data_IF_170837954293
#
_entry.id   IF_170837954293
#
_cell.length_a   1.000
_cell.length_b   1.000
_cell.length_c   1.000
_cell.angle_alpha   90.00
_cell.angle_beta   90.00
_cell.angle_gamma   90.00
#
_symmetry.space_group_name_H-M   'P 1'
#
loop_
_entity.id
_entity.type
_entity.pdbx_description
1 polymer ?
#
# COMPACT_ATOMS: atom_id res chain seq x y z
N UNK A 1 10.13 -10.92 -11.31
CA UNK A 1 11.38 -11.09 -11.45
C UNK A 1 11.93 -9.93 -10.05
N UNK A 2 12.63 -10.68 -8.99
CA UNK A 2 13.70 -9.73 -7.90
C UNK A 2 14.56 -9.14 -8.83
N UNK A 3 14.77 -8.12 -8.15
CA UNK A 3 16.19 -7.55 -8.27
C UNK A 3 16.78 -7.04 -7.15
N UNK A 4 17.99 -7.07 -6.68
CA UNK A 4 18.77 -6.64 -6.04
C UNK A 4 20.36 -5.78 -6.42
N UNK A 5 20.21 -4.29 -6.14
CA UNK A 5 21.21 -3.86 -6.46
C UNK A 5 22.19 -3.85 -5.67
N UNK A 6 23.45 -3.47 -6.82
CA UNK A 6 24.77 -3.41 -5.51
C UNK A 6 25.11 -1.80 -5.98
N UNK A 7 25.90 -1.11 -4.97
CA UNK A 7 25.68 0.02 -4.46
C UNK A 7 26.96 1.17 -6.00
N UNK A 8 27.44 0.10 -6.68
CA UNK A 8 28.59 0.94 -8.12
C UNK A 8 27.80 1.11 -9.82
N UNK A 9 26.57 0.84 -9.71
CA UNK A 9 25.95 1.23 -11.15
C UNK A 9 24.30 1.82 -10.96
N UNK A 10 24.35 2.96 -12.25
CA UNK A 10 23.01 3.51 -12.13
C UNK A 10 21.99 2.34 -12.01
N UNK A 11 21.00 2.73 -11.68
CA UNK A 11 19.95 1.78 -10.84
C UNK A 11 18.73 1.57 -12.23
N UNK A 12 18.70 2.60 -12.73
CA UNK A 12 17.93 2.58 -13.92
C UNK A 12 18.18 1.76 -14.70
N UNK A 13 19.66 1.75 -15.13
CA UNK A 13 20.51 0.81 -15.90
C UNK A 13 20.43 -0.94 -16.26
N UNK A 14 20.52 -1.12 -14.63
CA UNK A 14 20.38 -2.30 -14.74
C UNK A 14 19.23 -2.96 -14.75
N UNK A 15 17.97 -1.76 -13.89
CA UNK A 15 16.58 -2.19 -14.00
C UNK A 15 16.25 -2.24 -15.89
N UNK A 16 16.65 -1.59 -16.56
CA UNK A 16 16.01 -1.71 -17.94
C UNK A 16 17.13 -3.06 -18.60
N UNK A 17 18.05 -3.09 -18.41
CA UNK A 17 18.55 -3.95 -18.97
C UNK A 17 17.92 -5.34 -18.38
N UNK A 18 17.58 -5.63 -17.43
CA UNK A 18 17.11 -6.77 -16.70
C UNK A 18 15.38 -6.66 -17.21
N UNK A 19 14.86 -5.77 -17.69
CA UNK A 19 13.50 -5.89 -18.11
C UNK A 19 13.31 -6.12 -19.80
N UNK A 20 14.63 -5.75 -20.42
CA UNK A 20 14.76 -5.74 -21.87
C UNK A 20 14.59 -7.98 -22.14
N UNK A 21 13.48 -7.92 -22.99
CA UNK A 21 12.90 -8.91 -23.17
C UNK A 21 12.64 -9.87 -21.91
N UNK A 22 11.69 -9.52 -20.91
CA UNK A 22 11.63 -9.70 -19.62
C UNK A 22 9.61 -9.72 -19.60
N UNK A 23 8.96 -10.55 -19.71
CA UNK A 23 7.75 -10.67 -19.94
C UNK A 23 7.18 -11.18 -18.32
N UNK A 24 7.64 -10.95 -17.18
CA UNK A 24 7.05 -11.18 -15.95
C UNK A 24 6.51 -9.69 -15.48
N UNK A 25 5.14 -9.79 -15.05
CA UNK A 25 4.33 -9.33 -14.94
C UNK A 25 4.61 -8.37 -13.18
N UNK A 26 5.38 -9.39 -12.60
CA UNK A 26 6.40 -8.94 -11.32
C UNK A 26 6.82 -8.24 -10.66
N UNK A 27 7.40 -6.91 -10.16
CA UNK A 27 8.89 -6.69 -10.39
C UNK A 27 8.89 -6.30 -9.15
N UNK A 28 9.86 -6.85 -8.34
CA UNK A 28 10.27 -7.11 -6.95
C UNK A 28 11.88 -6.35 -6.38
N UNK A 29 11.84 -5.06 -6.23
CA UNK A 29 12.61 -3.86 -6.02
C UNK A 29 12.80 -4.26 -4.36
N UNK A 30 12.22 -5.16 -3.32
CA UNK A 30 11.78 -4.69 -2.17
C UNK A 30 13.26 -5.15 -1.15
N UNK A 31 13.62 -4.34 -0.64
CA UNK A 31 15.02 -4.35 0.14
C UNK A 31 15.82 -3.46 -0.22
N UNK A 32 15.93 -2.98 -1.14
CA UNK A 32 16.85 -1.65 -1.82
C UNK A 32 16.71 -0.12 -1.34
N UNK A 33 17.94 0.12 -1.06
CA UNK A 33 18.12 1.79 -0.49
C UNK A 33 17.16 2.61 -1.32
N UNK A 34 15.93 2.15 -2.17
CA UNK A 34 15.34 3.64 -2.62
C UNK A 34 15.18 4.93 -2.44
N UNK A 35 14.82 4.91 -0.93
CA UNK A 35 14.65 6.19 -0.10
C UNK A 35 16.14 7.13 0.07
N UNK A 36 17.54 6.57 -0.56
CA UNK A 36 18.76 6.91 -0.50
C UNK A 36 19.52 6.98 -1.68
N UNK A 37 18.51 7.48 -2.68
CA UNK A 37 18.61 7.53 -4.34
C UNK A 37 18.57 8.75 -4.53
N UNK A 38 18.99 9.35 -5.47
CA UNK A 38 18.60 10.99 -6.57
C UNK A 38 17.76 10.92 -6.46
N UNK A 39 16.72 12.02 -6.89
CA UNK A 39 15.61 12.03 -7.59
C UNK A 39 15.37 11.42 -8.88
N UNK A 40 16.41 12.30 -9.84
CA UNK A 40 16.59 11.61 -10.86
C UNK A 40 16.36 10.20 -11.66
N UNK A 41 16.95 9.27 -10.35
CA UNK A 41 17.28 8.00 -10.20
C UNK A 41 16.00 7.30 -9.87
N UNK A 42 15.10 7.73 -9.40
CA UNK A 42 13.68 7.33 -9.41
C UNK A 42 12.78 7.65 -10.25
N UNK A 43 13.02 8.98 -10.86
CA UNK A 43 12.57 9.48 -12.27
C UNK A 43 12.45 8.37 -13.27
N UNK A 44 13.84 7.99 -13.33
CA UNK A 44 14.73 6.70 -14.35
C UNK A 44 13.71 5.24 -14.66
N UNK A 45 13.85 4.98 -12.78
CA UNK A 45 12.70 4.26 -12.73
C UNK A 45 11.44 3.76 -13.54
N UNK A 46 10.74 5.42 -13.08
CA UNK A 46 9.33 5.16 -13.54
C UNK A 46 9.24 5.17 -14.66
N UNK A 47 10.38 5.88 -15.91
CA UNK A 47 10.56 6.16 -17.43
C UNK A 47 10.49 4.15 -17.73
N UNK A 48 11.93 3.44 -17.35
CA UNK A 48 11.82 1.96 -17.49
C UNK A 48 10.60 1.45 -17.32
N UNK A 49 9.72 1.90 -16.72
CA UNK A 49 8.60 1.15 -16.41
C UNK A 49 7.25 1.31 -17.40
N UNK A 50 7.40 2.34 -17.83
CA UNK A 50 6.31 2.62 -19.08
C UNK A 50 6.32 1.41 -20.41
N UNK A 51 7.41 1.28 -20.63
CA UNK A 51 6.96 0.29 -22.03
C UNK A 51 6.95 -1.14 -21.34
N UNK A 52 7.73 -1.62 -19.71
CA UNK A 52 7.22 -2.93 -19.23
C UNK A 52 6.03 -3.49 -19.16
N UNK A 53 5.77 -4.87 -19.02
CA UNK A 53 5.05 -5.73 -19.13
C UNK A 53 4.14 -5.69 -17.36
N UNK A 54 4.78 -4.60 -16.69
CA UNK A 54 4.75 -4.96 -15.38
C UNK A 54 3.68 -4.60 -14.20
N UNK A 55 2.78 -5.14 -14.00
CA UNK A 55 1.24 -4.55 -13.31
C UNK A 55 1.60 -4.84 -11.93
N UNK A 56 2.57 -5.12 -11.10
CA UNK A 56 2.81 -5.35 -9.90
C UNK A 56 4.06 -4.61 -9.17
N UNK A 57 4.24 -3.94 -8.54
CA UNK A 57 5.33 -3.76 -8.05
C UNK A 57 5.86 -3.90 -6.81
N UNK A 58 6.89 -4.51 -6.66
CA UNK A 58 6.72 -4.27 -5.03
C UNK A 58 8.02 -3.42 -4.24
N UNK A 59 7.97 -2.48 -3.73
CA UNK A 59 8.93 -1.73 -2.61
C UNK A 59 8.71 -1.79 -1.45
N UNK A 60 8.53 -2.96 -0.51
CA UNK A 60 8.32 -3.22 0.46
C UNK A 60 10.09 -2.78 1.26
N UNK A 61 10.05 -1.95 2.16
CA UNK A 61 11.59 -2.27 2.90
C UNK A 61 12.41 -1.23 1.85
N UNK A 62 12.11 -0.24 1.54
CA UNK A 62 13.04 0.38 0.29
C UNK A 62 13.67 1.73 0.75
N UNK A 63 12.66 2.05 2.25
CA UNK A 63 13.27 3.51 3.13
C UNK A 63 12.58 4.82 2.59
N UNK A 64 11.74 4.69 2.04
CA UNK A 64 10.71 5.51 1.31
C UNK A 64 10.48 6.90 2.15
N UNK A 65 10.30 6.39 3.36
CA UNK A 65 9.82 7.66 4.12
C UNK A 65 11.19 8.77 4.27
N UNK A 66 12.29 7.86 3.83
CA UNK A 66 14.05 9.22 4.01
C UNK A 66 13.80 10.11 2.95
N UNK A 67 12.96 9.62 1.53
CA UNK A 67 12.98 10.53 0.32
C UNK A 67 12.68 12.06 1.00
N UNK A 68 12.84 13.08 0.09
CA UNK A 68 13.13 14.27 1.13
C UNK A 68 13.61 15.15 -0.22
N UNK A 69 12.99 16.20 -0.71
CA UNK A 69 11.86 16.88 0.06
C UNK A 69 10.01 15.34 -0.69
N UNK A 70 8.86 15.75 0.19
CA UNK A 70 7.98 14.73 -0.11
C UNK A 70 7.96 14.57 -1.86
N UNK A 71 7.96 15.77 -2.06
CA UNK A 71 7.17 15.95 -4.28
C UNK A 71 8.13 14.90 -4.60
N UNK A 72 9.48 14.53 -4.32
CA UNK A 72 10.31 13.19 -4.94
C UNK A 72 9.45 11.72 -4.93
N UNK A 73 8.84 11.64 -3.79
CA UNK A 73 8.34 9.91 -3.55
C UNK A 73 6.59 10.37 -4.57
N UNK A 74 5.86 11.93 -4.00
CA UNK A 74 4.54 12.15 -5.02
C UNK A 74 5.09 12.20 -6.57
N UNK A 75 6.29 12.70 -7.01
CA UNK A 75 6.22 12.51 -8.43
C UNK A 75 6.62 11.34 -8.88
N UNK A 76 7.43 10.20 -8.47
CA UNK A 76 7.79 8.88 -8.50
C UNK A 76 6.18 8.28 -8.94
N UNK A 77 5.30 8.62 -7.82
CA UNK A 77 3.94 7.74 -7.71
C UNK A 77 2.77 8.11 -8.94
N UNK A 78 2.91 9.17 -9.30
CA UNK A 78 2.12 9.93 -9.92
C UNK A 78 2.64 9.72 -11.27
N UNK A 79 4.25 9.34 -11.45
CA UNK A 79 4.68 9.19 -12.79
C UNK A 79 4.43 7.59 -13.30
N UNK A 80 3.96 6.70 -12.19
CA UNK A 80 3.17 5.22 -12.21
C UNK A 80 1.88 5.04 -13.16
N UNK A 81 1.42 6.25 -13.46
CA UNK A 81 -0.08 6.31 -14.13
C UNK A 81 0.31 6.68 -15.80
N UNK A 82 1.38 6.46 -15.92
CA UNK A 82 2.16 6.04 -17.19
C UNK A 82 2.45 5.00 -18.10
N UNK A 83 2.21 3.84 -16.86
CA UNK A 83 2.81 2.22 -16.68
C UNK A 83 1.71 1.44 -16.50
N UNK A 84 1.74 0.14 -16.55
CA UNK A 84 0.88 -0.44 -16.17
C UNK A 84 0.43 -1.33 -14.62
N UNK A 85 1.13 -0.53 -14.03
CA UNK A 85 1.31 -1.05 -12.53
C UNK A 85 0.01 -0.47 -11.94
N UNK A 86 -0.92 -1.54 -11.54
CA UNK A 86 -2.07 -1.65 -10.57
C UNK A 86 -1.98 -2.43 -9.41
N UNK A 87 -0.97 -2.59 -9.28
CA UNK A 87 -0.73 -3.59 -7.91
C UNK A 87 0.72 -2.98 -7.43
N UNK A 88 0.76 -2.40 -5.87
CA UNK A 88 2.02 -1.99 -5.37
C UNK A 88 1.98 -2.41 -3.84
N UNK A 89 3.26 -2.94 -3.56
CA UNK A 89 3.67 -2.72 -1.93
C UNK A 89 4.29 -1.86 -1.73
N UNK A 90 3.89 -1.16 -0.35
CA UNK A 90 4.36 -0.08 0.11
C UNK A 90 5.05 -0.78 1.86
N UNK A 91 4.99 -1.62 1.76
CA UNK A 91 4.94 -2.50 3.17
C UNK A 91 6.32 -2.23 3.95
N UNK A 92 6.33 -1.92 5.30
CA UNK A 92 7.89 -1.75 6.11
C UNK A 92 8.63 0.08 5.99
N UNK A 93 7.75 0.51 5.30
CA UNK A 93 8.50 1.78 5.19
C UNK A 93 8.48 2.78 5.69
N UNK A 94 7.55 2.07 7.08
CA UNK A 94 7.84 3.24 8.33
C UNK A 94 6.67 4.47 8.10
N UNK A 95 5.93 4.79 6.75
CA UNK A 95 5.03 5.91 7.06
C UNK A 95 4.57 6.34 7.72
N UNK A 96 3.49 6.00 8.77
CA UNK A 96 2.71 5.94 9.56
C UNK A 96 3.71 6.91 10.97
N UNK A 97 4.93 6.65 11.02
CA UNK A 97 5.77 7.22 11.98
C UNK A 97 6.27 8.28 11.26
N UNK A 98 7.22 8.60 10.43
CA UNK A 98 8.25 9.53 9.65
C UNK A 98 7.57 10.39 8.72
N UNK A 99 6.08 10.43 7.70
CA UNK A 99 5.39 11.30 7.27
C UNK A 99 4.58 11.73 8.42
N UNK A 100 4.52 12.96 7.66
CA UNK A 100 3.52 14.03 8.55
C UNK A 100 2.17 13.69 7.81
N UNK A 101 1.05 14.23 8.68
CA UNK A 101 0.00 13.62 8.20
C UNK A 101 -0.83 14.35 7.43
N UNK A 102 0.03 15.46 6.40
CA UNK A 102 -0.42 15.94 5.32
C UNK A 102 0.09 15.04 4.04
N UNK A 103 1.46 14.64 4.46
CA UNK A 103 2.41 13.91 3.54
C UNK A 103 1.68 12.67 3.05
N UNK A 104 1.31 12.13 4.04
CA UNK A 104 0.28 10.31 4.06
C UNK A 104 -0.68 10.42 2.85
N UNK A 105 -1.37 11.91 3.36
CA UNK A 105 -3.15 12.16 2.57
C UNK A 105 -2.47 12.48 0.90
N UNK A 106 -1.27 12.84 1.08
CA UNK A 106 -0.95 13.18 -0.69
C UNK A 106 -0.14 11.69 -0.83
N UNK A 107 0.40 11.24 -0.24
CA UNK A 107 0.89 9.53 -0.73
C UNK A 107 0.07 8.50 -1.45
N UNK A 108 -1.65 9.22 -0.75
CA UNK A 108 -2.85 8.14 -1.05
C UNK A 108 -3.16 8.60 -2.48
N UNK A 109 -3.39 9.94 -2.20
CA UNK A 109 -3.98 10.41 -3.20
C UNK A 109 -2.75 10.35 -4.77
N UNK A 110 -1.70 10.58 -4.45
CA UNK A 110 -1.13 9.94 -5.92
C UNK A 110 -0.77 8.62 -6.01
N UNK A 111 -1.23 7.27 -5.46
CA UNK A 111 -1.61 6.04 -5.56
C UNK A 111 -2.85 6.38 -6.25
N UNK A 112 -3.95 6.87 -5.94
CA UNK A 112 -5.73 7.02 -6.82
C UNK A 112 -4.83 7.42 -8.69
N UNK A 113 -4.26 8.63 -8.65
CA UNK A 113 -4.11 9.28 -9.82
C UNK A 113 -3.12 8.50 -10.35
N UNK A 114 -2.26 7.43 -9.73
CA UNK A 114 -1.79 6.67 -10.48
C UNK A 114 -2.56 5.25 -10.83
N UNK A 115 -3.57 5.44 -10.37
CA UNK A 115 -4.64 4.11 -11.03
C UNK A 115 -4.36 3.01 -10.68
N UNK A 116 -3.24 2.44 -9.44
CA UNK A 116 -3.42 1.92 -8.37
C UNK A 116 -4.56 1.26 -7.62
N UNK A 117 -4.43 -0.09 -8.00
CA UNK A 117 -6.36 -1.01 -7.65
C UNK A 117 -5.56 -1.97 -6.04
N UNK A 118 -4.97 -2.05 -6.09
CA UNK A 118 -4.61 -2.64 -4.80
C UNK A 118 -3.15 -2.05 -4.16
N UNK A 119 -3.44 -1.99 -2.79
CA UNK A 119 -2.38 -1.48 -1.97
C UNK A 119 -1.66 -2.19 -1.03
N UNK A 120 -0.74 -2.82 -0.31
CA UNK A 120 -0.31 -3.34 0.48
C UNK A 120 0.49 -2.24 1.51
N UNK A 121 -0.27 -2.02 2.26
CA UNK A 121 0.51 -1.01 3.61
C UNK A 121 0.98 -1.50 4.92
N UNK A 122 1.02 -2.80 4.71
CA UNK A 122 1.17 -3.58 6.29
C UNK A 122 2.73 -3.20 6.53
N UNK A 123 2.94 -3.05 8.17
CA UNK A 123 3.84 -3.03 8.63
C UNK A 123 4.39 -1.55 8.51
N UNK A 124 3.25 -0.60 8.19
CA UNK A 124 3.85 0.90 8.54
C UNK A 124 3.84 1.82 9.55
N UNK A 125 2.91 1.11 10.15
CA UNK A 125 3.10 1.64 11.90
C UNK A 125 1.84 2.51 11.72
N UNK A 126 0.58 2.79 11.54
CA UNK A 126 -0.20 3.36 10.91
C UNK A 126 -1.35 3.64 12.30
N UNK A 127 -1.34 2.24 13.32
CA UNK A 127 -1.94 2.66 14.58
C UNK A 127 -1.15 3.68 15.51
N UNK A 128 0.06 4.32 15.02
CA UNK A 128 0.53 5.73 15.77
C UNK A 128 0.10 6.76 15.00
N UNK A 129 -0.48 6.99 14.05
CA UNK A 129 -1.24 8.01 13.32
C UNK A 129 -2.45 8.44 14.08
N UNK A 130 -2.68 10.00 13.86
CA UNK A 130 -4.15 10.10 14.92
C UNK A 130 -5.34 9.89 14.54
N UNK A 131 -6.03 9.38 15.31
CA UNK A 131 -7.47 8.50 14.62
C UNK A 131 -7.94 9.68 13.42
N UNK A 132 -8.14 10.52 13.28
CA UNK A 132 -8.90 11.70 12.50
C UNK A 132 -7.76 11.60 11.43
N UNK A 133 -6.83 11.86 11.36
CA UNK A 133 -5.86 11.92 9.74
C UNK A 133 -6.04 10.04 9.39
N UNK A 134 -6.17 9.27 9.95
CA UNK A 134 -6.36 8.06 9.50
C UNK A 134 -8.17 7.79 8.81
N UNK A 135 -8.32 8.52 9.26
CA UNK A 135 -10.40 8.16 8.93
C UNK A 135 -10.53 8.81 7.89
N UNK A 136 -9.19 10.54 7.28
CA UNK A 136 -9.32 10.49 6.54
C UNK A 136 -8.26 9.88 5.00
N UNK A 137 -7.60 9.02 5.56
CA UNK A 137 -6.40 8.88 4.55
C UNK A 137 -7.63 7.59 4.53
N UNK A 138 -8.15 6.84 4.85
CA UNK A 138 -8.88 4.97 4.68
C UNK A 138 -10.14 5.64 3.48
N UNK A 139 -10.89 6.80 4.14
CA UNK A 139 -11.90 7.35 3.21
C UNK A 139 -11.61 7.67 1.60
N UNK A 140 -10.29 7.90 1.76
CA UNK A 140 -9.78 8.54 0.11
C UNK A 140 -9.81 6.77 -0.52
N UNK A 141 -8.86 6.09 0.29
CA UNK A 141 -8.71 4.49 0.12
C UNK A 141 -9.87 3.78 -0.21
N UNK A 142 -11.21 4.45 0.01
CA UNK A 142 -12.28 3.96 -0.19
C UNK A 142 -13.00 4.11 -1.94
N UNK A 143 -12.48 5.12 -2.17
CA UNK A 143 -12.74 5.65 -3.89
C UNK A 143 -11.93 4.64 -4.56
N UNK A 144 -12.93 4.66 -6.27
CA UNK A 144 -12.12 3.91 -6.81
C UNK A 144 -11.01 4.78 -6.86
N UNK A 145 -9.83 3.68 -7.73
CA UNK A 145 -9.71 2.00 -8.46
C UNK A 145 -9.49 1.28 -7.55
N UNK A 146 -9.14 1.45 -5.98
CA UNK A 146 -8.60 0.68 -5.01
C UNK A 146 -9.90 -0.14 -4.65
N UNK A 147 -9.53 -0.97 -4.96
CA UNK A 147 -10.76 -2.50 -4.44
C UNK A 147 -9.65 -2.83 -3.26
N UNK A 148 -8.26 -3.18 -2.95
CA UNK A 148 -8.11 -3.90 -1.68
C UNK A 148 -7.08 -2.67 -1.21
N UNK A 149 -6.61 -3.10 0.11
CA UNK A 149 -5.67 -2.51 1.30
C UNK A 149 -5.36 -3.48 2.31
N UNK A 150 -3.78 -4.15 1.92
CA UNK A 150 -3.48 -5.09 2.82
C UNK A 150 -2.76 -4.06 4.39
N UNK A 151 -3.35 -4.46 5.69
CA UNK A 151 -3.06 -3.64 6.67
C UNK A 151 -2.89 -4.55 7.79
N UNK A 152 -1.62 -5.45 7.83
CA UNK A 152 -1.38 -6.06 8.42
C UNK A 152 -0.01 -5.41 9.00
N UNK A 153 0.24 -6.16 10.86
CA UNK A 153 1.21 -5.13 11.25
C UNK A 153 1.49 -4.22 11.65
N UNK A 154 0.55 -3.32 11.66
CA UNK A 154 0.50 -1.69 11.74
C UNK A 154 0.16 -1.15 13.37
N UNK A 155 -0.08 -1.71 13.82
CA UNK A 155 -0.03 -2.00 15.59
C UNK A 155 -1.52 -1.10 15.97
N UNK A 156 -2.39 -1.44 15.50
CA UNK A 156 -3.72 -0.66 15.41
C UNK A 156 -4.27 -1.54 16.91
N UNK A 157 -3.70 -2.30 17.55
CA UNK A 157 -3.92 -2.23 18.81
C UNK A 157 -4.05 -1.12 19.88
N UNK A 158 -3.07 -0.17 19.49
CA UNK A 158 -3.41 1.03 20.33
C UNK A 158 -4.52 2.00 20.17
N UNK A 159 -5.35 1.51 19.13
CA UNK A 159 -6.20 2.84 18.97
C UNK A 159 -7.72 2.27 19.74
N UNK A 160 -7.68 1.59 20.80
CA UNK A 160 -8.93 1.11 21.60
C UNK A 160 -8.96 -0.26 21.50
N UNK A 161 -8.50 -1.30 20.65
CA UNK A 161 -8.77 -2.77 20.94
C UNK A 161 -9.62 -3.21 19.49
N UNK A 162 -9.51 -4.59 19.24
CA UNK A 162 -10.36 -5.07 18.27
C UNK A 162 -10.94 -5.10 17.61
N UNK A 163 -12.34 -4.64 18.61
CA UNK A 163 -13.60 -4.81 18.08
C UNK A 163 -13.72 -2.93 18.01
N UNK A 164 -12.98 -2.21 18.12
CA UNK A 164 -12.78 -0.31 17.42
C UNK A 164 -12.03 -0.43 16.54
N UNK A 165 -11.35 -1.02 16.37
CA UNK A 165 -10.55 -0.88 15.29
C UNK A 165 -11.32 -1.98 14.07
N UNK A 166 -11.78 -2.69 14.20
CA UNK A 166 -12.86 -4.00 13.15
C UNK A 166 -13.96 -2.42 12.99
N UNK A 167 -14.90 -2.20 13.63
CA UNK A 167 -15.90 -1.25 13.27
C UNK A 167 -15.62 0.10 12.91
N UNK A 168 -13.71 0.71 12.91
CA UNK A 168 -13.20 1.42 12.04
C UNK A 168 -12.74 0.93 10.86
N UNK A 169 -12.28 0.15 10.68
CA UNK A 169 -11.66 -0.58 9.48
C UNK A 169 -13.65 -0.75 8.49
N UNK A 170 -14.75 -1.12 9.21
CA UNK A 170 -15.50 -1.27 8.39
C UNK A 170 -16.17 -0.72 7.86
N UNK A 171 -16.29 1.09 8.44
CA UNK A 171 -17.29 2.42 8.25
C UNK A 171 -15.80 2.67 6.98
N UNK A 172 -14.74 2.61 7.31
CA UNK A 172 -13.54 3.44 6.47
C UNK A 172 -13.42 2.95 5.35
N UNK A 173 -13.35 1.75 5.03
CA UNK A 173 -13.08 0.56 3.96
C UNK A 173 -13.86 -0.64 3.65
N UNK A 174 -14.80 -0.56 4.43
CA UNK A 174 -15.68 -1.59 4.22
C UNK A 174 -15.43 -2.99 3.75
N UNK A 175 -15.55 -3.74 2.62
CA UNK A 175 -14.99 -4.65 2.57
C UNK A 175 -13.26 -4.83 1.71
N UNK A 176 -12.69 -3.26 1.45
CA UNK A 176 -11.39 -3.44 1.10
C UNK A 176 -10.78 -3.45 2.21
N UNK A 177 -10.37 -3.41 3.53
CA UNK A 177 -9.22 -3.75 4.38
C UNK A 177 -9.24 -5.43 4.39
N UNK A 178 -7.97 -5.58 4.52
CA UNK A 178 -7.50 -7.01 3.80
C UNK A 178 -6.65 -6.70 5.31
N UNK A 179 -6.43 -8.12 6.48
CA UNK A 179 -6.13 -8.26 6.65
C UNK A 179 -5.75 -10.32 6.95
N UNK A 180 -4.91 -10.53 7.17
CA UNK A 180 -4.07 -11.86 7.36
C UNK A 180 -3.09 -12.86 8.24
N UNK A 181 -3.04 -11.65 9.49
CA UNK A 181 -1.83 -11.87 10.25
C UNK A 181 -3.10 -12.80 11.28
N UNK A 182 -2.12 -14.15 11.90
CA UNK A 182 -2.44 -15.22 12.71
C UNK A 182 -2.80 -15.01 13.88
N UNK A 183 -2.66 -13.51 14.25
CA UNK A 183 -2.67 -13.09 15.78
C UNK A 183 -3.95 -13.13 16.62
N UNK A 184 -4.08 -13.08 17.69
CA UNK A 184 -5.32 -13.30 18.46
C UNK A 184 -5.96 -12.13 17.90
N UNK A 185 -4.99 -10.85 18.24
CA UNK A 185 -5.61 -9.28 17.83
C UNK A 185 -6.07 -9.83 16.56
N UNK A 186 -5.72 -9.84 15.76
CA UNK A 186 -5.68 -9.52 14.16
C UNK A 186 -7.41 -10.39 13.58
N UNK A 187 -7.31 -11.59 14.32
CA UNK A 187 -8.49 -12.74 14.50
C UNK A 187 -9.95 -11.85 14.77
N UNK A 188 -9.66 -11.69 15.78
CA UNK A 188 -10.71 -11.29 16.36
C UNK A 188 -11.33 -9.90 15.92
N UNK A 189 -10.82 -8.80 15.06
CA UNK A 189 -10.71 -7.65 14.18
C UNK A 189 -11.35 -8.42 12.47
N UNK A 190 -10.91 -9.44 12.54
CA UNK A 190 -11.72 -10.27 10.95
C UNK A 190 -12.65 -10.66 11.42
N UNK A 191 -13.11 -11.71 12.45
CA UNK A 191 -14.43 -11.88 12.90
C UNK A 191 -15.56 -11.27 13.32
N UNK A 192 -15.23 -10.04 13.98
CA UNK A 192 -16.05 -8.73 13.99
C UNK A 192 -16.42 -8.34 12.47
N UNK A 193 -15.14 -8.16 11.81
CA UNK A 193 -15.58 -7.34 10.53
C UNK A 193 -16.88 -8.35 9.49
N UNK A 194 -16.73 -9.84 9.35
CA UNK A 194 -17.30 -10.85 9.21
C UNK A 194 -18.87 -10.74 9.13
N UNK A 195 -18.67 -10.65 11.09
CA UNK A 195 -20.37 -10.17 11.68
C UNK A 195 -20.94 -9.08 10.92
N UNK A 196 -20.44 -7.96 10.79
CA UNK A 196 -20.74 -6.70 10.20
C UNK A 196 -21.22 -6.69 8.83
N UNK A 197 -20.36 -7.29 8.39
CA UNK A 197 -20.89 -7.85 6.42
C UNK A 197 -21.66 -8.39 6.78
N UNK A 198 -22.35 -9.96 7.48
CA UNK A 198 -23.61 -10.89 7.84
C UNK A 198 -24.98 -9.76 8.14
N UNK A 199 -24.70 -8.75 9.33
CA UNK A 199 -25.57 -8.47 9.96
C UNK A 199 -26.05 -6.90 8.74
N UNK A 200 -25.20 -6.25 7.98
CA UNK A 200 -25.59 -5.71 6.64
C UNK A 200 -26.16 -6.23 5.52
N UNK A 201 -26.00 -7.84 5.48
CA UNK A 201 -26.95 -8.36 4.29
C UNK A 201 -28.07 -9.02 4.65
N UNK A 202 -29.25 -8.85 4.88
CA UNK A 202 -29.87 -9.37 5.09
C UNK A 202 -30.56 -10.54 4.97
N UNK A 203 -30.39 -10.64 3.66
CA UNK A 203 -30.61 -12.29 2.59
C UNK A 203 -29.90 -13.36 3.43
N UNK A 204 -29.16 -13.25 3.71
CA UNK A 204 -28.45 -14.38 5.02
C UNK A 204 -28.86 -14.53 5.95
N UNK A 205 -30.36 -13.95 6.60
CA UNK A 205 -31.19 -14.21 7.99
C UNK A 205 -32.38 -15.02 7.72
N UNK A 206 -32.44 -15.74 6.40
CA UNK A 206 -33.59 -16.47 6.26
C UNK A 206 -33.47 -17.80 6.84
N UNK A 207 -33.95 -17.89 7.87
CA UNK A 207 -33.71 -19.40 8.98
C UNK A 207 -34.67 -20.19 8.00
N UNK A 208 -34.31 -21.17 6.90
CA UNK A 208 -35.17 -22.46 6.14
C UNK A 208 -36.35 -22.53 7.71
N UNK A 209 -37.86 -21.85 6.79
CA UNK A 209 -38.67 -22.54 7.45
C UNK A 209 -38.89 -23.93 7.07
N UNK A 210 -38.64 -25.30 7.93
CA UNK A 210 -39.35 -26.23 7.86
C UNK A 210 -40.45 -26.04 8.40
#
# INVERSE_FOLDING_TARGET
MKITFISTQNFAVQLEQKLQNNSDTVLDLSNNPLGKRKEQELLDIAKVLIPSPVTTLNLSQTGLHLLKPIDVLLQFLRNLKSTKVVNIDLSGNWLGTQKTNEDLKQIVQALIEAGVEEINFSSNQFGKVDIKTLQEIFTILNQKPISKVYLNGNQFDSLGGAHFVADFLFKTLETKAILTDNDSFTQQVITRINLLHEANNPESCIPALQ
#
